data_IF_017871572832
#
_entry.id   IF_017871572832
#
_cell.length_a   1.000
_cell.length_b   1.000
_cell.length_c   1.000
_cell.angle_alpha   90.00
_cell.angle_beta   90.00
_cell.angle_gamma   90.00
#
_symmetry.space_group_name_H-M   'P 1'
#
loop_
_entity.id
_entity.type
_entity.pdbx_description
1 polymer ?
#
# COMPACT_ATOMS: atom_id res chain seq x y z
N UNK A 1 -63.62 -20.45 -21.69
CA UNK A 1 -62.42 -19.45 -22.42
C UNK A 1 -62.23 -18.72 -21.14
N UNK A 2 -61.45 -19.05 -19.88
CA UNK A 2 -61.16 -18.28 -19.12
C UNK A 2 -59.43 -18.78 -19.08
N UNK A 3 -59.57 -20.31 -19.16
CA UNK A 3 -58.56 -21.23 -19.54
C UNK A 3 -57.28 -20.97 -20.54
N UNK A 4 -57.64 -20.68 -21.74
CA UNK A 4 -57.03 -19.98 -22.77
C UNK A 4 -56.40 -18.30 -22.81
N UNK A 5 -57.30 -17.73 -21.67
CA UNK A 5 -57.15 -16.68 -21.72
C UNK A 5 -55.60 -16.41 -20.71
N UNK A 6 -55.59 -17.22 -19.75
CA UNK A 6 -54.87 -17.33 -18.58
C UNK A 6 -53.01 -17.65 -19.29
N UNK A 7 -53.81 -18.48 -20.24
CA UNK A 7 -52.55 -19.37 -21.29
C UNK A 7 -51.83 -18.02 -21.78
N UNK A 8 -52.79 -17.39 -22.58
CA UNK A 8 -52.35 -16.15 -23.21
C UNK A 8 -51.22 -15.14 -22.53
N UNK A 9 -51.72 -15.15 -21.48
CA UNK A 9 -51.14 -13.99 -20.29
C UNK A 9 -49.79 -14.74 -20.10
N UNK A 10 -49.58 -15.68 -19.51
CA UNK A 10 -48.40 -16.10 -19.17
C UNK A 10 -47.49 -16.16 -20.52
N UNK A 11 -48.09 -16.75 -21.75
CA UNK A 11 -46.84 -16.52 -22.50
C UNK A 11 -46.52 -14.88 -22.83
N UNK A 12 -46.92 -13.81 -22.65
CA UNK A 12 -46.52 -12.61 -22.61
C UNK A 12 -45.93 -12.08 -21.97
N UNK A 13 -45.53 -13.12 -20.42
CA UNK A 13 -44.73 -12.67 -19.53
C UNK A 13 -43.21 -12.92 -20.15
N UNK A 14 -42.93 -13.81 -20.91
CA UNK A 14 -42.19 -14.43 -21.11
C UNK A 14 -41.32 -13.59 -22.47
N UNK A 15 -41.77 -12.68 -22.73
CA UNK A 15 -41.42 -11.46 -23.70
C UNK A 15 -40.75 -10.31 -22.92
N UNK A 16 -39.76 -10.98 -22.29
CA UNK A 16 -38.52 -9.85 -21.57
C UNK A 16 -37.90 -9.42 -22.82
N UNK A 17 -37.72 -8.16 -23.00
CA UNK A 17 -36.74 -7.49 -24.33
C UNK A 17 -35.56 -7.39 -23.09
N UNK A 18 -34.63 -8.38 -23.50
CA UNK A 18 -33.31 -8.05 -22.90
C UNK A 18 -32.60 -6.73 -23.81
N UNK A 19 -32.39 -5.71 -23.32
CA UNK A 19 -31.74 -4.65 -23.85
C UNK A 19 -30.67 -5.15 -23.45
N UNK A 20 -29.45 -5.56 -24.73
CA UNK A 20 -27.93 -5.54 -24.22
C UNK A 20 -27.61 -3.82 -24.48
N UNK A 21 -27.01 -3.36 -23.19
CA UNK A 21 -26.37 -2.13 -22.76
C UNK A 21 -24.78 -2.61 -23.26
N UNK A 22 -24.33 -2.30 -24.04
CA UNK A 22 -22.98 -2.09 -24.42
C UNK A 22 -22.76 -0.96 -23.70
N UNK A 23 -22.29 -1.34 -22.70
CA UNK A 23 -21.45 -0.22 -21.85
C UNK A 23 -20.02 -0.19 -22.63
N UNK A 24 -20.02 0.60 -23.55
CA UNK A 24 -18.60 1.51 -23.50
C UNK A 24 -18.00 2.18 -22.69
N UNK A 25 -17.08 2.37 -21.95
CA UNK A 25 -16.65 3.40 -20.72
C UNK A 25 -16.23 3.84 -21.77
N UNK A 26 -16.67 5.59 -21.71
CA UNK A 26 -15.25 6.35 -22.41
C UNK A 26 -13.38 5.87 -21.72
N UNK A 27 -12.70 6.38 -22.83
CA UNK A 27 -11.39 5.78 -22.72
C UNK A 27 -11.42 7.31 -22.19
N UNK A 28 -10.64 7.38 -20.37
CA UNK A 28 -10.35 8.23 -19.91
C UNK A 28 -8.48 8.35 -20.45
N UNK A 29 -8.40 9.12 -20.27
CA UNK A 29 -6.82 9.99 -20.26
C UNK A 29 -5.83 9.45 -19.03
N UNK A 30 -4.94 8.73 -19.69
CA UNK A 30 -4.24 7.74 -18.73
C UNK A 30 -3.90 8.68 -18.24
N UNK A 31 -3.71 8.42 -16.49
CA UNK A 31 -3.24 9.47 -15.25
C UNK A 31 -2.46 8.76 -14.79
N UNK A 32 -1.05 10.28 -14.60
CA UNK A 32 0.13 9.85 -13.45
C UNK A 32 0.18 9.26 -12.18
N UNK A 33 0.50 7.89 -12.13
CA UNK A 33 0.37 7.06 -10.86
C UNK A 33 1.32 7.10 -10.33
N UNK A 34 1.73 7.92 -8.64
CA UNK A 34 3.37 8.07 -8.61
C UNK A 34 3.38 7.05 -7.14
N UNK A 35 3.80 6.21 -6.80
CA UNK A 35 4.49 5.70 -5.79
C UNK A 35 5.61 6.12 -5.53
N UNK A 36 5.39 7.07 -4.57
CA UNK A 36 7.17 7.47 -3.68
C UNK A 36 7.10 7.30 -2.45
N UNK A 37 8.14 7.08 -1.54
CA UNK A 37 8.49 6.92 -0.04
C UNK A 37 9.65 7.75 -0.05
N UNK A 38 9.91 7.83 1.01
CA UNK A 38 11.38 8.20 2.05
C UNK A 38 11.26 7.63 3.00
N UNK A 39 11.99 6.63 3.24
CA UNK A 39 12.45 6.45 4.80
C UNK A 39 13.41 6.53 5.63
N UNK A 40 13.40 6.80 7.09
CA UNK A 40 14.49 7.05 8.01
C UNK A 40 15.99 6.02 8.00
N UNK A 41 16.77 7.44 7.13
CA UNK A 41 18.02 6.63 7.08
C UNK A 41 18.09 5.74 5.75
N UNK A 42 17.72 6.10 4.54
CA UNK A 42 17.14 5.82 3.24
C UNK A 42 17.09 6.58 2.35
N UNK A 43 17.59 6.67 0.77
CA UNK A 43 17.36 7.14 -0.52
C UNK A 43 15.92 7.52 -0.27
N UNK A 44 15.35 8.39 -1.19
CA UNK A 44 13.62 8.46 -1.63
C UNK A 44 13.91 7.41 -2.71
N UNK A 45 12.68 6.79 -3.02
CA UNK A 45 12.53 6.14 -4.14
C UNK A 45 10.91 6.14 -4.47
N UNK A 46 10.93 6.43 -5.99
CA UNK A 46 9.79 7.16 -7.01
C UNK A 46 9.48 5.86 -7.93
N UNK A 47 8.41 5.24 -7.81
CA UNK A 47 8.04 4.71 -9.24
C UNK A 47 6.99 5.65 -10.00
N UNK A 48 7.00 5.65 -11.42
CA UNK A 48 6.08 6.40 -12.12
C UNK A 48 5.40 5.62 -13.01
N UNK A 49 3.72 5.67 -13.32
CA UNK A 49 3.83 4.98 -13.93
C UNK A 49 2.44 5.47 -14.63
N UNK A 50 1.81 5.24 -15.48
CA UNK A 50 0.25 5.51 -16.24
C UNK A 50 -0.79 4.42 -15.82
N UNK A 51 -2.13 5.37 -15.20
CA UNK A 51 -3.42 4.06 -15.00
C UNK A 51 -3.22 3.38 -15.97
N UNK A 52 -3.45 2.59 -16.22
CA UNK A 52 -4.14 1.47 -16.75
C UNK A 52 -5.78 1.13 -17.26
N UNK A 53 -6.37 0.68 -17.92
CA UNK A 53 -7.74 0.87 -18.19
C UNK A 53 -8.16 -0.21 -18.01
N UNK A 54 -9.57 0.21 -16.91
CA UNK A 54 -10.01 -1.34 -15.81
C UNK A 54 -10.45 -2.26 -16.87
N UNK A 55 -10.60 -2.19 -18.38
CA UNK A 55 -10.98 -3.56 -18.75
C UNK A 55 -10.13 -3.87 -20.01
N UNK A 56 -8.60 -3.53 -19.57
CA UNK A 56 -7.51 -3.93 -20.52
C UNK A 56 -7.16 -5.16 -19.70
N UNK A 57 -6.75 -6.11 -20.82
CA UNK A 57 -6.02 -7.31 -20.29
C UNK A 57 -3.95 -7.02 -19.93
N UNK A 58 -3.93 -7.30 -18.73
CA UNK A 58 -3.11 -6.83 -18.00
C UNK A 58 -1.83 -8.35 -18.58
N UNK A 59 -0.95 -7.51 -19.25
CA UNK A 59 -0.05 -8.46 -19.78
C UNK A 59 1.32 -7.76 -19.51
N UNK A 60 2.64 -8.58 -19.75
CA UNK A 60 4.02 -8.04 -19.33
C UNK A 60 4.25 -6.87 -20.39
N UNK A 61 3.97 -7.09 -21.57
CA UNK A 61 3.96 -5.15 -22.26
C UNK A 61 3.38 -4.17 -22.16
N UNK A 62 2.17 -4.88 -21.35
CA UNK A 62 1.55 -3.10 -20.91
C UNK A 62 2.13 -2.85 -19.68
N UNK A 63 2.47 -3.56 -18.48
CA UNK A 63 2.79 -3.52 -17.64
C UNK A 63 3.82 -2.28 -18.01
N UNK A 64 4.98 -3.38 -18.33
CA UNK A 64 6.30 -2.60 -19.73
C UNK A 64 6.07 -1.10 -19.70
N UNK A 65 5.06 -0.91 -20.98
CA UNK A 65 4.98 0.33 -21.42
C UNK A 65 3.80 1.32 -20.47
N UNK A 66 3.31 1.09 -19.03
CA UNK A 66 2.78 1.68 -18.33
C UNK A 66 4.15 2.69 -17.51
N UNK A 67 5.35 2.45 -17.30
CA UNK A 67 6.25 2.98 -16.61
C UNK A 67 6.68 4.52 -17.78
N UNK A 68 6.71 5.92 -16.88
CA UNK A 68 6.82 7.01 -17.05
C UNK A 68 7.96 7.64 -17.11
N UNK A 69 8.93 7.30 -17.62
CA UNK A 69 10.56 7.26 -17.98
C UNK A 69 10.70 8.57 -18.65
N UNK A 70 12.29 9.04 -18.08
CA UNK A 70 13.01 10.15 -18.52
C UNK A 70 12.21 11.66 -17.78
N UNK A 71 11.35 11.59 -16.66
CA UNK A 71 10.95 12.35 -16.10
C UNK A 71 11.73 13.47 -15.04
N UNK A 72 11.30 14.12 -14.96
CA UNK A 72 12.60 15.62 -14.55
C UNK A 72 12.00 15.09 -12.88
N UNK A 73 12.63 14.41 -11.68
CA UNK A 73 11.72 13.80 -10.53
C UNK A 73 13.22 14.64 -9.76
N UNK A 74 12.68 15.61 -8.84
CA UNK A 74 13.26 16.66 -7.67
C UNK A 74 12.87 16.18 -6.25
N UNK A 75 13.80 16.14 -5.46
CA UNK A 75 13.53 16.44 -4.28
C UNK A 75 13.87 16.88 -3.04
N UNK A 76 13.33 17.77 -2.26
CA UNK A 76 13.72 19.05 -1.56
C UNK A 76 13.64 18.73 0.31
N UNK A 77 14.11 18.73 1.21
CA UNK A 77 14.18 18.68 2.23
C UNK A 77 14.16 20.38 3.09
N UNK A 78 14.20 21.43 2.01
CA UNK A 78 13.74 22.52 2.48
C UNK A 78 14.86 23.49 2.30
N UNK A 79 15.87 22.55 2.64
CA UNK A 79 17.30 23.05 2.61
C UNK A 79 18.01 22.82 1.41
N UNK A 80 18.34 21.73 0.93
CA UNK A 80 18.57 21.07 -0.46
C UNK A 80 17.79 20.54 -0.99
N UNK A 81 18.27 20.86 -2.53
CA UNK A 81 17.27 19.94 -3.34
C UNK A 81 18.12 19.48 -3.94
N UNK A 82 17.89 17.65 -4.57
CA UNK A 82 18.21 16.96 -5.43
C UNK A 82 17.17 16.16 -6.82
N UNK A 83 17.96 16.39 -7.68
CA UNK A 83 17.20 16.24 -8.80
C UNK A 83 17.46 14.27 -8.53
N UNK A 84 16.41 13.25 -8.73
CA UNK A 84 16.49 12.22 -8.74
C UNK A 84 16.93 11.42 -10.26
N UNK A 85 17.77 10.77 -9.87
CA UNK A 85 18.33 9.10 -11.10
C UNK A 85 17.88 8.11 -11.39
N UNK A 86 16.79 8.21 -13.09
CA UNK A 86 16.40 7.01 -12.84
C UNK A 86 17.02 5.95 -13.29
N UNK A 87 17.13 4.19 -12.43
CA UNK A 87 17.35 3.81 -12.32
C UNK A 87 16.57 2.64 -12.94
N UNK A 88 16.68 1.05 -13.67
CA UNK A 88 15.82 -0.14 -13.72
C UNK A 88 16.95 -1.10 -13.03
N UNK A 89 16.29 -2.05 -12.87
CA UNK A 89 16.53 -3.35 -12.25
C UNK A 89 15.43 -4.74 -13.18
N UNK A 90 16.17 -5.55 -13.63
CA UNK A 90 15.09 -6.81 -14.33
C UNK A 90 14.90 -7.92 -12.47
N UNK A 91 13.47 -7.80 -12.90
CA UNK A 91 12.96 -8.34 -12.30
C UNK A 91 11.47 -9.40 -13.03
N UNK A 92 11.73 -11.07 -12.87
CA UNK A 92 10.82 -11.90 -13.75
C UNK A 92 10.88 -11.71 -15.15
N UNK A 93 12.02 -11.41 -15.63
CA UNK A 93 12.54 -11.10 -17.13
C UNK A 93 11.74 -9.92 -17.57
N UNK A 94 11.11 -8.93 -16.98
CA UNK A 94 10.95 -7.33 -17.12
C UNK A 94 12.09 -6.60 -16.44
N UNK A 95 11.99 -5.02 -16.99
CA UNK A 95 13.29 -4.11 -16.22
C UNK A 95 12.01 -3.16 -15.37
N UNK A 96 12.14 -3.11 -14.15
CA UNK A 96 11.37 -2.16 -13.31
C UNK A 96 12.10 -0.99 -12.97
N UNK A 97 11.64 -0.04 -13.26
CA UNK A 97 12.21 1.78 -13.45
C UNK A 97 11.53 2.21 -12.09
N UNK A 98 12.88 2.96 -11.86
CA UNK A 98 12.57 3.75 -10.68
C UNK A 98 13.36 4.76 -10.32
N UNK A 99 13.61 5.89 -9.99
CA UNK A 99 13.76 7.38 -9.57
C UNK A 99 14.83 7.34 -8.13
N UNK A 100 15.87 7.64 -7.81
CA UNK A 100 16.03 7.68 -6.60
C UNK A 100 17.38 8.62 -6.50
N UNK A 101 18.24 8.62 -5.29
CA UNK A 101 19.48 9.62 -5.48
C UNK A 101 20.55 9.64 -6.47
N UNK A 102 20.94 10.31 -7.04
CA UNK A 102 21.96 10.42 -8.18
C UNK A 102 23.33 9.97 -7.34
N UNK A 103 23.81 9.05 -7.30
CA UNK A 103 25.22 8.23 -6.55
C UNK A 103 26.39 9.23 -7.05
N UNK A 104 26.30 9.96 -8.46
CA UNK A 104 27.32 10.15 -9.15
C UNK A 104 27.40 11.72 -8.42
N UNK A 105 26.26 12.09 -7.99
CA UNK A 105 26.13 13.42 -7.41
C UNK A 105 25.91 13.51 -5.60
N UNK A 106 26.92 13.09 -4.69
CA UNK A 106 25.96 12.77 -3.20
C UNK A 106 26.25 14.17 -2.49
N UNK A 107 26.88 14.92 -2.76
CA UNK A 107 26.69 16.37 -2.39
C UNK A 107 25.64 16.91 -2.03
N UNK A 108 24.18 16.55 -2.72
CA UNK A 108 23.16 16.98 -2.63
C UNK A 108 21.94 16.09 -2.58
N UNK A 109 22.76 14.68 -2.68
CA UNK A 109 21.79 13.59 -2.30
C UNK A 109 20.52 13.80 -0.62
N UNK A 110 19.73 13.84 -0.58
CA UNK A 110 18.53 13.35 1.07
C UNK A 110 18.74 11.85 1.45
N UNK A 111 18.48 11.81 2.32
CA UNK A 111 17.96 10.96 2.96
C UNK A 111 17.74 11.00 4.11
N UNK A 112 16.04 10.56 4.51
CA UNK A 112 15.09 10.58 5.16
C UNK A 112 15.43 10.62 6.69
N UNK A 113 14.91 11.80 7.11
CA UNK A 113 15.54 12.25 8.77
C UNK A 113 14.10 12.56 9.18
N UNK A 114 13.84 11.58 11.03
CA UNK A 114 12.67 12.02 11.50
C UNK A 114 12.54 13.47 12.21
N UNK A 115 11.30 14.02 11.74
CA UNK A 115 10.93 15.03 11.85
C UNK A 115 11.15 16.05 10.81
N UNK A 116 11.54 16.14 9.27
CA UNK A 116 11.41 16.33 8.19
C UNK A 116 10.33 16.53 7.70
N UNK A 117 10.10 17.16 7.13
CA UNK A 117 9.11 17.45 5.69
C UNK A 117 10.41 17.56 4.43
N UNK A 118 9.57 16.76 3.72
CA UNK A 118 9.85 16.59 2.19
C UNK A 118 8.74 17.00 1.18
N UNK A 119 9.30 18.06 -0.07
CA UNK A 119 8.88 18.11 -0.96
C UNK A 119 9.53 17.63 -2.61
N UNK A 120 8.27 16.55 -2.93
CA UNK A 120 8.11 15.71 -3.98
C UNK A 120 7.71 16.81 -5.38
N UNK A 121 8.64 16.87 -6.56
CA UNK A 121 8.27 17.70 -7.80
C UNK A 121 8.19 16.80 -8.92
N UNK A 122 7.79 16.93 -9.56
CA UNK A 122 7.91 15.55 -10.79
C UNK A 122 7.26 16.05 -11.95
N UNK A 123 8.43 16.60 -13.37
CA UNK A 123 7.80 17.25 -14.33
C UNK A 123 7.99 16.39 -15.31
N UNK A 124 6.40 15.90 -15.63
CA UNK A 124 6.09 14.91 -16.98
C UNK A 124 5.05 14.54 -17.73
N UNK A 125 5.18 14.58 -19.07
CA UNK A 125 4.46 14.76 -20.14
C UNK A 125 3.61 16.19 -20.30
N UNK A 126 4.29 17.11 -19.93
CA UNK A 126 4.08 18.84 -20.09
C UNK A 126 3.19 18.98 -18.88
N UNK A 127 3.42 18.41 -17.68
CA UNK A 127 3.04 19.16 -16.42
C UNK A 127 3.89 18.59 -15.29
N UNK A 128 3.18 19.30 -13.91
CA UNK A 128 3.98 19.43 -13.26
C UNK A 128 3.06 18.90 -12.15
N UNK A 129 4.02 18.14 -10.99
CA UNK A 129 3.01 17.46 -9.87
C UNK A 129 4.18 17.24 -8.61
N UNK A 130 3.15 18.19 -7.91
CA UNK A 130 3.81 17.89 -6.57
C UNK A 130 2.93 17.56 -5.74
N UNK A 131 4.18 17.30 -4.30
CA UNK A 131 3.36 16.34 -3.05
C UNK A 131 4.49 16.94 -1.97
N UNK A 132 3.96 16.90 -0.43
CA UNK A 132 4.83 17.29 0.12
C UNK A 132 4.60 15.91 1.49
N UNK A 133 5.21 15.66 2.20
CA UNK A 133 5.15 14.11 3.51
C UNK A 133 6.06 14.66 4.55
N UNK A 134 5.58 14.06 5.63
CA UNK A 134 6.49 14.51 7.11
C UNK A 134 7.22 13.23 7.06
N UNK A 135 8.36 13.15 7.68
CA UNK A 135 8.57 11.88 8.51
C UNK A 135 8.66 12.05 9.87
N UNK A 136 7.22 11.60 10.41
CA UNK A 136 7.46 12.12 12.17
C UNK A 136 8.05 11.53 13.32
N UNK A 137 8.81 12.16 13.98
CA UNK A 137 9.30 11.79 14.75
C UNK A 137 9.09 10.17 15.66
N UNK A 138 9.56 9.50 16.01
CA UNK A 138 9.28 7.78 16.13
C UNK A 138 8.65 7.93 17.49
N UNK A 139 7.83 8.48 18.30
CA UNK A 139 6.76 8.68 19.17
C UNK A 139 6.23 7.44 19.71
N UNK A 140 5.72 7.06 18.82
CA UNK A 140 4.68 5.75 19.09
C UNK A 140 5.55 4.25 19.03
N UNK A 141 6.01 3.27 19.79
CA UNK A 141 6.66 3.06 20.10
C UNK A 141 6.46 1.30 20.27
N UNK A 142 7.19 0.37 19.91
CA UNK A 142 7.02 -0.72 20.19
C UNK A 142 8.08 -1.44 21.43
N UNK A 143 7.42 -1.85 22.40
CA UNK A 143 8.39 -1.65 23.53
C UNK A 143 8.51 -3.15 23.35
N UNK A 144 7.87 -3.82 23.91
CA UNK A 144 8.39 -5.55 23.17
C UNK A 144 7.95 -6.60 22.40
N UNK A 145 8.44 -7.71 21.74
CA UNK A 145 7.37 -8.24 21.06
C UNK A 145 7.82 -9.73 21.48
N UNK A 146 7.23 -10.68 21.36
CA UNK A 146 7.01 -12.27 21.86
C UNK A 146 5.85 -13.04 20.77
N UNK A 147 6.29 -14.35 21.22
CA UNK A 147 5.21 -15.24 20.65
C UNK A 147 4.68 -15.78 21.13
N UNK A 148 3.07 -16.39 21.23
CA UNK A 148 2.33 -17.32 21.27
C UNK A 148 1.85 -18.39 21.19
N UNK A 149 1.25 -19.47 21.77
CA UNK A 149 0.57 -20.62 20.65
C UNK A 149 -0.43 -19.63 20.43
N UNK A 150 -0.94 -20.44 19.08
CA UNK A 150 -2.27 -20.04 18.51
C UNK A 150 -3.56 -20.33 19.36
N UNK A 151 -5.00 -20.52 19.16
CA UNK A 151 -5.62 -20.80 19.45
C UNK A 151 -6.13 -22.62 19.40
N UNK A 152 -6.79 -23.33 19.98
CA UNK A 152 -7.03 -24.71 20.07
C UNK A 152 -7.51 -25.23 18.95
N UNK A 153 -7.85 -24.43 17.96
CA UNK A 153 -8.58 -25.28 16.90
C UNK A 153 -7.61 -24.91 14.97
N UNK A 154 -6.31 -23.89 15.99
CA UNK A 154 -5.44 -23.58 14.85
C UNK A 154 -4.39 -24.89 14.66
N UNK A 155 -3.42 -25.29 14.03
CA UNK A 155 -2.39 -26.06 13.58
C UNK A 155 -1.17 -25.33 14.31
N UNK A 156 -0.95 -26.10 15.46
CA UNK A 156 0.27 -25.85 16.43
C UNK A 156 1.80 -25.52 15.56
N UNK A 157 1.76 -25.69 14.25
CA UNK A 157 2.71 -25.43 13.85
C UNK A 157 2.91 -23.90 13.25
N UNK A 158 1.74 -23.11 13.25
CA UNK A 158 1.53 -21.88 13.41
C UNK A 158 2.22 -21.02 14.65
N UNK A 159 2.14 -19.82 15.03
CA UNK A 159 2.58 -18.45 16.06
C UNK A 159 1.98 -17.65 15.56
N UNK A 160 1.37 -16.82 17.15
CA UNK A 160 1.35 -15.88 17.08
C UNK A 160 2.06 -15.05 17.48
N UNK A 161 2.68 -13.56 16.78
CA UNK A 161 3.10 -12.75 16.74
C UNK A 161 2.42 -11.76 17.81
N UNK A 162 3.56 -11.14 19.01
CA UNK A 162 2.66 -10.53 20.17
C UNK A 162 3.62 -9.28 19.81
N UNK A 163 2.96 -7.82 19.94
CA UNK A 163 3.41 -6.86 19.96
C UNK A 163 2.89 -6.06 21.53
N UNK A 164 3.40 -5.41 22.41
CA UNK A 164 3.59 -4.18 23.15
C UNK A 164 3.63 -2.77 22.96
N UNK A 165 3.06 -1.99 22.65
CA UNK A 165 2.89 -0.99 21.88
C UNK A 165 2.59 0.15 22.87
N UNK A 166 3.39 1.42 23.30
CA UNK A 166 3.02 2.43 23.73
C UNK A 166 2.73 3.77 22.55
N UNK A 167 1.29 4.05 22.97
CA UNK A 167 0.97 5.34 22.38
C UNK A 167 0.59 6.59 23.50
N UNK A 168 1.83 7.34 22.84
CA UNK A 168 1.80 9.03 23.92
C UNK A 168 0.30 9.21 23.60
N UNK A 169 0.32 10.42 24.85
CA UNK A 169 -0.81 11.04 25.02
C UNK A 169 -0.74 12.23 23.62
N UNK A 170 -1.81 12.11 23.16
CA UNK A 170 -2.24 13.15 22.14
C UNK A 170 -2.62 12.78 20.60
N UNK A 171 -3.90 12.88 20.24
CA UNK A 171 -4.49 12.88 19.47
C UNK A 171 -3.93 12.70 18.01
N UNK A 172 -3.62 12.03 16.45
CA UNK A 172 -3.01 12.19 15.50
C UNK A 172 -1.85 11.14 15.67
N UNK A 173 -1.68 10.30 16.08
CA UNK A 173 -0.34 9.29 16.13
C UNK A 173 -0.83 8.06 14.77
N UNK A 174 -0.37 8.48 13.91
CA UNK A 174 -0.49 7.41 12.71
C UNK A 174 0.36 6.40 12.67
N UNK A 175 0.37 4.97 12.51
CA UNK A 175 1.58 4.06 12.07
C UNK A 175 0.84 3.10 10.83
N UNK A 176 1.72 2.74 10.31
CA UNK A 176 1.85 1.42 9.61
C UNK A 176 2.80 0.57 9.86
N UNK A 177 2.36 -0.98 9.64
CA UNK A 177 3.39 -1.81 10.32
C UNK A 177 3.63 -2.84 9.00
N UNK A 178 4.74 -3.60 8.74
CA UNK A 178 5.02 -4.73 7.70
C UNK A 178 5.54 -5.54 8.56
N UNK A 179 5.80 -6.86 8.40
CA UNK A 179 6.48 -7.90 8.92
C UNK A 179 7.52 -8.54 7.58
N UNK A 180 8.44 -9.24 8.07
CA UNK A 180 9.42 -10.09 6.84
C UNK A 180 9.69 -11.11 7.81
N UNK A 181 9.32 -12.51 7.27
CA UNK A 181 10.08 -13.34 8.12
C UNK A 181 11.32 -14.10 7.34
N UNK A 182 11.92 -15.69 7.24
CA UNK A 182 13.37 -15.95 6.84
C UNK A 182 13.06 -16.08 5.12
N UNK A 183 12.09 -16.59 4.93
CA UNK A 183 11.10 -17.29 3.66
C UNK A 183 10.99 -15.68 2.92
N UNK A 184 10.93 -15.27 3.67
CA UNK A 184 10.75 -13.95 2.81
C UNK A 184 11.58 -12.17 3.05
N UNK A 185 12.52 -12.35 2.14
CA UNK A 185 13.30 -11.00 2.04
C UNK A 185 12.76 -9.72 1.82
N UNK A 186 11.53 -9.55 1.52
CA UNK A 186 10.60 -8.32 1.49
C UNK A 186 10.05 -8.52 2.88
N UNK A 187 9.69 -6.66 3.05
CA UNK A 187 8.71 -6.14 4.13
C UNK A 187 7.37 -6.04 3.64
N UNK A 188 6.28 -7.42 3.66
CA UNK A 188 5.52 -7.12 3.59
C UNK A 188 3.95 -6.47 4.41
N UNK A 189 3.10 -5.82 4.10
CA UNK A 189 2.05 -5.17 4.43
C UNK A 189 1.17 -6.16 5.29
N UNK A 190 0.63 -6.27 6.58
CA UNK A 190 -0.32 -6.99 6.78
C UNK A 190 -1.55 -6.74 5.86
N UNK A 191 -2.68 -7.32 6.11
CA UNK A 191 -4.16 -7.18 5.24
C UNK A 191 -4.32 -5.71 5.38
N UNK A 192 -4.70 -5.37 7.07
CA UNK A 192 -5.11 -4.17 7.65
C UNK A 192 -3.75 -3.68 8.09
N UNK A 193 -2.63 -3.16 7.88
CA UNK A 193 -1.91 -2.20 7.82
C UNK A 193 -1.00 -1.03 8.64
N UNK A 194 -2.35 -0.16 8.51
CA UNK A 194 -2.64 1.37 9.11
C UNK A 194 -3.22 1.16 9.85
N UNK A 195 -3.11 2.10 10.98
CA UNK A 195 -4.09 2.51 12.43
C UNK A 195 -3.58 3.99 12.78
N UNK A 196 -4.96 4.44 13.65
CA UNK A 196 -4.84 5.75 13.97
C UNK A 196 -4.87 5.77 15.81
N UNK A 197 -4.90 6.37 16.73
CA UNK A 197 -4.89 6.32 17.72
C UNK A 197 -5.82 7.09 18.36
N UNK A 198 -7.17 6.98 17.30
CA UNK A 198 -8.50 7.59 18.15
C UNK A 198 -9.03 6.46 19.35
N UNK A 199 -8.97 5.38 19.47
CA UNK A 199 -9.56 4.48 20.59
C UNK A 199 -8.34 4.11 21.75
N UNK A 200 -6.68 4.55 21.48
CA UNK A 200 -5.86 4.18 22.01
C UNK A 200 -5.08 5.35 22.48
N UNK A 201 -5.48 6.33 22.25
CA UNK A 201 -4.66 7.76 22.64
C UNK A 201 -4.17 7.85 24.10
N UNK A 202 -2.79 7.86 24.28
CA UNK A 202 -2.26 7.78 26.11
C UNK A 202 -2.36 6.55 26.35
N UNK A 203 -2.43 5.07 25.92
CA UNK A 203 -2.49 3.79 26.01
C UNK A 203 -1.47 3.17 26.12
N UNK A 204 -0.61 1.96 27.00
CA UNK A 204 -0.12 1.11 26.19
C UNK A 204 -1.13 -0.24 26.27
N UNK A 205 -1.13 -1.39 24.83
CA UNK A 205 -1.95 -2.14 24.87
C UNK A 205 -0.65 -3.28 24.09
N UNK A 206 -1.63 -4.51 24.18
CA UNK A 206 -0.73 -5.81 23.58
C UNK A 206 -1.74 -5.62 22.24
N UNK A 207 -1.22 -5.96 20.84
CA UNK A 207 -2.15 -6.15 19.68
C UNK A 207 -1.37 -7.92 19.50
N UNK A 208 -1.74 -8.39 18.43
CA UNK A 208 -1.46 -9.42 17.35
C UNK A 208 -1.15 -9.18 16.29
N UNK A 209 -0.35 -9.17 15.86
CA UNK A 209 0.97 -8.43 14.32
C UNK A 209 0.57 -9.69 13.96
N UNK A 210 -0.20 -9.41 12.67
CA UNK A 210 -0.47 -10.31 11.15
C UNK A 210 1.12 -10.51 10.12
N UNK A 211 0.83 -11.42 9.78
CA UNK A 211 2.03 -11.64 9.04
C UNK A 211 1.54 -11.42 7.87
N UNK A 212 3.16 -10.46 6.48
CA UNK A 212 2.48 -9.70 5.79
C UNK A 212 1.92 -10.81 4.51
N UNK A 213 1.22 -10.16 3.70
CA UNK A 213 0.58 -10.79 2.81
C UNK A 213 1.22 -10.52 1.32
N UNK A 214 1.58 -11.05 0.76
CA UNK A 214 2.29 -10.58 -0.40
C UNK A 214 0.73 -11.00 -1.79
N UNK A 215 0.21 -9.35 -2.10
CA UNK A 215 -0.93 -9.22 -2.62
C UNK A 215 -0.83 -9.64 -4.33
N UNK A 216 0.71 -10.14 -4.86
CA UNK A 216 0.73 -10.53 -5.94
C UNK A 216 0.83 -11.73 -6.20
N UNK A 217 0.86 -13.06 -5.13
CA UNK A 217 0.14 -14.31 -5.26
C UNK A 217 -1.05 -14.40 -5.01
N UNK A 218 -1.69 -15.76 -5.32
CA UNK A 218 -3.20 -16.24 -5.05
C UNK A 218 -2.74 -16.57 -3.19
N UNK A 219 -4.05 -16.09 -2.90
CA UNK A 219 -4.26 -17.00 -1.14
C UNK A 219 -4.58 -18.05 -1.80
N UNK A 220 -3.65 -18.80 -0.21
CA UNK A 220 -3.12 -20.48 -0.51
C UNK A 220 -3.92 -20.81 0.49
N UNK A 221 -4.28 -20.56 1.24
CA UNK A 221 -5.78 -20.64 2.75
C UNK A 221 -5.82 -19.60 3.36
N UNK A 222 -7.28 -19.26 3.71
CA UNK A 222 -7.63 -18.58 4.79
C UNK A 222 -7.40 -18.92 6.28
N UNK A 223 -7.45 -20.17 6.59
CA UNK A 223 -6.95 -20.57 7.60
C UNK A 223 -5.67 -19.91 8.04
N UNK A 224 -4.54 -20.24 7.57
CA UNK A 224 -3.02 -19.84 7.78
C UNK A 224 -2.97 -18.74 7.39
N UNK A 225 -4.00 -17.31 7.33
CA UNK A 225 -3.50 -16.25 6.68
C UNK A 225 -3.41 -15.37 8.13
N UNK A 226 -2.18 -14.60 8.11
CA UNK A 226 -1.92 -13.78 9.52
C UNK A 226 -1.04 -14.50 10.62
N UNK A 227 -0.94 -15.63 10.64
CA UNK A 227 -0.15 -16.46 11.52
C UNK A 227 1.62 -17.02 10.64
N UNK A 228 2.11 -17.07 11.81
CA UNK A 228 3.53 -17.48 11.40
C UNK A 228 3.87 -18.86 11.35
N UNK A 229 5.44 -19.39 11.28
CA UNK A 229 5.60 -20.99 11.09
C UNK A 229 6.07 -20.98 12.51
N UNK A 230 6.51 -22.09 13.20
CA UNK A 230 7.55 -22.12 13.76
C UNK A 230 8.47 -22.32 13.37
N UNK A 231 9.88 -22.39 14.14
CA UNK A 231 11.26 -22.33 13.54
C UNK A 231 11.45 -20.67 12.96
N UNK A 232 10.35 -19.94 12.85
CA UNK A 232 10.67 -18.66 11.99
C UNK A 232 11.64 -17.57 12.85
N UNK A 233 12.46 -16.65 11.52
CA UNK A 233 12.27 -15.36 12.62
C UNK A 233 11.61 -14.32 11.42
N UNK A 234 10.88 -13.89 12.46
CA UNK A 234 9.98 -12.12 12.07
C UNK A 234 10.75 -11.41 12.95
N UNK A 235 10.85 -10.25 11.84
CA UNK A 235 11.19 -8.96 12.07
C UNK A 235 10.13 -8.44 11.70
N UNK A 236 9.42 -6.93 12.68
CA UNK A 236 8.36 -6.17 12.68
C UNK A 236 9.35 -4.43 12.22
N UNK A 237 8.38 -4.41 10.78
CA UNK A 237 8.59 -3.19 10.65
C UNK A 237 7.58 -2.07 10.91
N UNK A 238 8.13 -1.13 12.36
CA UNK A 238 6.73 -0.44 13.38
C UNK A 238 7.09 0.78 12.15
N UNK A 239 6.13 1.93 11.45
CA UNK A 239 6.85 3.18 11.03
C UNK A 239 5.61 4.02 11.46
N UNK A 240 5.84 5.32 12.20
CA UNK A 240 4.81 6.61 12.53
C UNK A 240 5.07 7.06 10.98
N UNK A 241 4.00 7.37 10.54
CA UNK A 241 3.50 8.04 9.32
C UNK A 241 3.16 9.66 9.73
N UNK A 242 2.47 10.33 8.30
CA UNK A 242 1.74 11.49 8.36
C UNK A 242 0.38 11.14 8.34
N UNK A 243 -0.35 12.13 8.53
CA UNK A 243 -1.96 12.29 8.03
C UNK A 243 -2.13 11.73 6.94
N UNK A 244 -1.21 12.56 5.83
CA UNK A 244 -1.91 12.33 4.67
C UNK A 244 -1.15 10.68 4.09
N UNK A 245 -0.22 10.09 4.33
CA UNK A 245 0.27 8.68 4.30
C UNK A 245 -0.63 7.79 4.76
N UNK A 246 -1.46 8.07 6.23
CA UNK A 246 -2.38 7.10 6.99
C UNK A 246 -3.83 7.32 6.05
N UNK A 247 -4.39 8.20 5.67
CA UNK A 247 -5.67 8.61 4.80
C UNK A 247 -5.09 7.48 2.87
N UNK A 248 -4.16 7.87 2.90
CA UNK A 248 -3.81 6.98 1.52
C UNK A 248 -3.88 5.82 1.95
N UNK A 249 -3.44 5.11 2.58
CA UNK A 249 -3.42 3.68 2.71
C UNK A 249 -4.06 3.24 3.21
N UNK A 250 -5.05 3.58 4.37
CA UNK A 250 -6.33 3.14 4.38
C UNK A 250 -7.46 3.35 3.78
N UNK A 251 -7.59 4.24 2.93
CA UNK A 251 -8.10 4.47 1.72
C UNK A 251 -8.31 3.22 0.61
N UNK A 252 -6.81 2.92 0.53
CA UNK A 252 -6.37 2.29 -0.71
C UNK A 252 -6.65 0.50 0.08
N UNK A 253 -5.93 0.75 0.78
CA UNK A 253 -6.75 -1.02 1.46
C UNK A 253 -8.16 -1.30 1.81
N UNK A 254 -8.89 -0.52 2.23
CA UNK A 254 -10.45 -0.19 2.09
C UNK A 254 -10.71 -0.77 0.42
N UNK A 255 -10.25 0.02 -0.70
CA UNK A 255 -10.76 -0.38 -2.15
C UNK A 255 -10.34 -1.38 -2.05
N UNK A 256 -8.75 -2.11 -2.16
CA UNK A 256 -8.46 -3.43 -2.51
C UNK A 256 -9.37 -4.39 -1.52
N UNK A 257 -9.49 -4.32 -0.71
CA UNK A 257 -10.31 -5.71 -0.03
C UNK A 257 -12.20 -5.14 -0.80
N UNK A 258 -12.09 -4.12 -0.79
CA UNK A 258 -13.65 -4.34 -1.40
C UNK A 258 -13.97 -4.69 -2.84
N UNK A 259 -12.37 -5.28 -3.95
CA UNK A 259 -12.46 -5.98 -4.99
C UNK A 259 -13.44 -7.25 -4.96
N UNK A 260 -14.75 -7.66 -5.93
CA UNK A 260 -15.25 -8.03 -5.80
C UNK A 260 -16.84 -8.87 -5.15
N UNK A 261 -16.49 -7.83 -3.90
CA UNK A 261 -17.52 -7.23 -3.59
C UNK A 261 -18.71 -7.05 -4.38
N UNK A 262 -20.51 -7.31 -4.13
CA UNK A 262 -20.91 -6.37 -5.34
C UNK A 262 -22.20 -5.34 -3.73
N UNK A 263 -21.52 -5.82 -2.90
CA UNK A 263 -22.34 -5.45 -1.77
C UNK A 263 -21.71 -3.83 -1.12
N UNK A 264 -20.14 -3.90 -1.79
CA UNK A 264 -19.68 -3.04 -1.24
C UNK A 264 -19.53 -1.51 -2.33
N UNK A 265 -19.69 -0.37 -1.69
CA UNK A 265 -19.69 1.14 -2.14
C UNK A 265 -18.44 1.39 -2.96
N UNK A 266 -17.91 2.07 -3.75
CA UNK A 266 -16.78 2.30 -4.57
C UNK A 266 -16.17 3.32 -3.06
N UNK A 267 -14.57 3.03 -2.85
CA UNK A 267 -14.18 4.16 -1.77
C UNK A 267 -12.93 5.05 -3.41
N UNK A 268 -13.01 5.94 -3.13
CA UNK A 268 -11.80 6.75 -3.52
C UNK A 268 -10.95 6.78 -2.80
N UNK A 269 -9.59 6.50 -3.32
CA UNK A 269 -8.14 6.02 -2.43
C UNK A 269 -7.78 7.77 -3.19
N UNK A 270 -7.51 8.22 -1.76
CA UNK A 270 -7.27 9.64 -0.77
C UNK A 270 -5.68 9.26 -1.04
N UNK A 271 -5.29 10.11 -2.66
CA UNK A 271 -3.66 10.53 -3.13
C UNK A 271 -3.45 11.82 -1.56
N UNK A 272 -1.94 12.02 -2.36
CA UNK A 272 -1.49 13.50 -1.83
C UNK A 272 -0.59 13.93 -2.68
N UNK A 273 -0.87 14.06 -4.27
CA UNK A 273 -0.51 14.42 -5.31
C UNK A 273 -1.32 15.25 -6.10
N UNK A 274 -0.63 16.32 -6.28
CA UNK A 274 -1.34 17.99 -7.21
C UNK A 274 -1.82 16.66 -8.47
N UNK A 275 -2.45 18.14 -9.27
CA UNK A 275 -2.78 17.68 -10.93
C UNK A 275 -3.53 16.34 -10.95
N UNK A 276 -4.39 16.01 -10.30
CA UNK A 276 -5.20 15.01 -10.53
C UNK A 276 -4.28 13.59 -10.72
N UNK A 277 -2.75 13.74 -10.44
CA UNK A 277 -2.36 12.52 -10.38
C UNK A 277 -3.02 11.38 -8.99
N UNK A 278 -2.41 9.92 -9.32
CA UNK A 278 -2.78 9.17 -8.32
C UNK A 278 -1.83 8.82 -7.50
N UNK A 279 -2.32 8.32 -6.17
CA UNK A 279 -1.23 7.52 -5.55
C UNK A 279 -0.70 8.72 -4.43
N UNK A 280 0.79 8.20 -3.96
CA UNK A 280 0.97 9.12 -2.56
C UNK A 280 2.68 9.04 -2.51
N UNK A 281 3.26 9.87 -1.98
CA UNK A 281 4.68 10.41 -1.18
C UNK A 281 4.20 10.30 0.21
N UNK A 282 4.95 9.13 0.72
CA UNK A 282 4.98 8.73 2.12
C UNK A 282 6.25 8.85 2.73
N UNK A 283 6.25 9.70 3.97
CA UNK A 283 7.32 9.83 5.00
C UNK A 283 7.11 8.49 5.85
N UNK A 284 8.13 7.48 5.65
CA UNK A 284 8.01 6.53 7.33
C UNK A 284 9.30 6.94 8.45
N UNK A 285 8.94 6.77 9.41
CA UNK A 285 10.08 6.81 10.78
C UNK A 285 10.09 5.28 10.80
N UNK A 286 10.79 5.00 10.82
CA UNK A 286 10.91 3.24 11.04
C UNK A 286 11.88 2.85 12.47
N UNK A 287 11.10 1.97 12.74
CA UNK A 287 11.67 1.08 13.88
C UNK A 287 11.80 -0.50 13.47
N UNK A 288 13.04 -1.46 13.82
CA UNK A 288 12.50 -2.48 13.91
C UNK A 288 12.53 -3.19 14.66
N UNK A 289 12.05 -4.26 15.00
CA UNK A 289 11.74 -5.60 16.05
C UNK A 289 12.04 -6.71 15.62
N UNK A 290 12.93 -7.42 16.21
CA UNK A 290 13.24 -9.25 15.99
C UNK A 290 12.44 -10.01 17.13
N UNK A 291 11.68 -10.89 16.65
CA UNK A 291 11.64 -12.34 17.40
C UNK A 291 11.69 -13.58 16.21
N UNK A 292 12.25 -14.29 17.56
CA UNK A 292 12.70 -16.02 16.81
C UNK A 292 11.93 -16.66 17.37
N UNK A 293 11.04 -17.64 16.59
CA UNK A 293 9.72 -18.17 17.44
C UNK A 293 10.64 -19.86 17.35
N UNK A 294 10.55 -20.69 18.50
CA UNK A 294 10.62 -21.72 18.76
C UNK A 294 9.97 -22.84 17.62
N UNK A 295 11.12 -23.76 17.43
CA UNK A 295 10.63 -25.07 16.48
C UNK A 295 9.63 -25.98 17.28
#
# INVERSE_FOLDING_TARGET
>A
MTKYITFLLVVFAFFSCEKNISLVPESQEPKLVVDAQIETGQSPVVVLTNSINYFSEINSSLLMGSFVRNAKVTISDGIKTHQLKEYNIPVGGANYFFYANDFMNPSTAITGENGKQYTLTIEANGKIYNSITNIPLPIKKIDSIWWKKPPINVDTTFAIVMAKITDPRGLGNYIRYFTRNKNNNMFLPGENSVFDDQVIDGKTYDIPISAGIDRNRPRISFDSTGYFLRGDTVTIKLCNIDKASYNFWNTWEFAFQSIGNPFSSPVKVIGNISNDALGAFCGYSVQLKTVIIPK
#
